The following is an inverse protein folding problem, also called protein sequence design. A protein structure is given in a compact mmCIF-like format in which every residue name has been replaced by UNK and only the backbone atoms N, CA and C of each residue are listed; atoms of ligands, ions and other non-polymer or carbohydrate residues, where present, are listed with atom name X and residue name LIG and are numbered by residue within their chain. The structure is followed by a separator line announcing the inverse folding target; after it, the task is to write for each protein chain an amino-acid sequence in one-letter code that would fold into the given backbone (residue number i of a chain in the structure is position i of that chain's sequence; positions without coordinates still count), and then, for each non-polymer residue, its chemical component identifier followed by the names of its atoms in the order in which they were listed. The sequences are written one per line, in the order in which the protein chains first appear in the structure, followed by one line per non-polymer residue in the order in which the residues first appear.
data_IF_911802329389
#
_entry.id   IF_911802329389
#
_cell.length_a   1.000
_cell.length_b   1.000
_cell.length_c   1.000
_cell.angle_alpha   90.00
_cell.angle_beta   90.00
_cell.angle_gamma   90.00
#
_symmetry.space_group_name_H-M   'P 1'
#
loop_
_entity.id
_entity.type
_entity.pdbx_description
1 polymer ?
#
# COMPACT_ATOMS: atom_id res chain seq x y z
N UNK A 1 19.07 -12.56 -30.90
CA UNK A 1 18.05 -11.68 -29.59
C UNK A 1 18.70 -12.50 -28.25
N UNK A 2 19.47 -11.78 -27.32
CA UNK A 2 20.27 -12.36 -26.35
C UNK A 2 19.21 -12.43 -25.28
N UNK A 3 19.35 -13.77 -25.00
CA UNK A 3 18.21 -14.80 -23.75
C UNK A 3 18.82 -14.75 -22.61
N UNK A 4 18.17 -14.31 -21.35
CA UNK A 4 18.71 -14.14 -20.14
C UNK A 4 18.40 -15.33 -19.44
N UNK A 5 19.35 -15.74 -18.49
CA UNK A 5 19.15 -16.50 -17.47
C UNK A 5 18.42 -15.99 -16.07
N UNK A 6 17.29 -16.63 -15.57
CA UNK A 6 16.07 -16.30 -14.62
C UNK A 6 16.27 -17.33 -14.29
N UNK A 7 16.03 -17.75 -12.59
CA UNK A 7 15.36 -18.56 -11.82
C UNK A 7 14.12 -18.83 -12.05
N UNK A 8 13.51 -20.08 -12.24
CA UNK A 8 12.34 -20.37 -12.38
C UNK A 8 11.71 -20.40 -11.13
N UNK A 9 11.83 -19.96 -9.98
CA UNK A 9 11.38 -19.86 -8.60
C UNK A 9 10.94 -18.17 -8.40
N UNK A 10 11.72 -17.41 -8.90
CA UNK A 10 11.47 -16.08 -9.16
C UNK A 10 10.82 -16.00 -10.43
N UNK A 11 10.29 -16.69 -11.36
CA UNK A 11 9.23 -16.10 -12.35
C UNK A 11 7.78 -16.50 -11.67
N UNK A 12 7.61 -18.15 -10.58
CA UNK A 12 6.77 -18.58 -9.72
C UNK A 12 6.47 -17.61 -8.84
N UNK A 13 7.39 -16.95 -8.18
CA UNK A 13 7.37 -16.03 -6.99
C UNK A 13 6.61 -14.66 -7.36
N UNK A 14 6.84 -13.70 -8.74
CA UNK A 14 6.66 -12.94 -9.08
C UNK A 14 5.34 -12.80 -9.39
N UNK A 15 4.94 -14.18 -10.17
CA UNK A 15 3.51 -14.37 -10.56
C UNK A 15 2.28 -14.28 -9.45
N UNK A 16 2.72 -15.33 -8.77
CA UNK A 16 2.30 -15.77 -7.43
C UNK A 16 2.11 -14.46 -6.57
N UNK A 17 2.98 -13.69 -6.13
CA UNK A 17 2.71 -12.75 -5.78
C UNK A 17 2.33 -11.27 -6.28
N UNK A 18 1.57 -11.23 -7.50
CA UNK A 18 0.86 -10.14 -8.23
C UNK A 18 -0.38 -11.25 -8.25
N UNK A 19 -0.89 -12.47 -7.62
CA UNK A 19 -1.95 -12.98 -7.44
C UNK A 19 -3.31 -13.53 -8.91
N UNK A 20 -1.33 -13.75 -10.02
CA UNK A 20 -2.24 -14.49 -11.23
C UNK A 20 -1.90 -16.07 -10.85
N UNK A 21 -2.60 -16.57 -11.62
CA UNK A 21 -2.78 -17.99 -12.03
C UNK A 21 -1.38 -18.07 -13.07
N UNK A 22 -1.06 -19.31 -13.37
CA UNK A 22 -0.52 -19.67 -14.73
C UNK A 22 -1.10 -19.88 -15.78
N UNK A 23 -2.43 -20.02 -16.12
CA UNK A 23 -3.34 -19.94 -17.34
C UNK A 23 -3.63 -18.56 -17.78
N UNK A 24 -3.60 -17.52 -16.58
CA UNK A 24 -3.87 -15.68 -16.91
C UNK A 24 -2.90 -15.42 -17.40
N UNK A 25 -1.55 -15.58 -17.24
CA UNK A 25 -0.20 -15.46 -17.43
C UNK A 25 -0.22 -15.61 -19.37
N UNK A 26 -0.27 -17.08 -19.25
CA UNK A 26 0.26 -17.57 -20.65
C UNK A 26 -0.51 -17.10 -21.62
N UNK A 27 -1.66 -16.70 -21.63
CA UNK A 27 -2.22 -16.12 -22.74
C UNK A 27 -1.15 -14.54 -23.30
N UNK A 28 -0.64 -13.92 -22.48
CA UNK A 28 0.64 -12.89 -22.72
C UNK A 28 1.61 -13.41 -22.72
N UNK A 29 2.08 -14.52 -21.97
CA UNK A 29 3.46 -15.11 -21.95
C UNK A 29 3.71 -16.85 -22.20
N UNK A 30 3.22 -16.97 -23.41
CA UNK A 30 2.79 -18.02 -24.35
C UNK A 30 3.84 -19.33 -23.99
N UNK A 31 5.13 -18.78 -23.39
CA UNK A 31 6.36 -19.91 -22.85
C UNK A 31 6.57 -19.89 -21.35
N UNK A 32 5.55 -19.31 -20.84
CA UNK A 32 5.86 -19.07 -19.27
C UNK A 32 6.14 -20.79 -18.45
N UNK A 33 5.26 -21.35 -18.67
CA UNK A 33 5.20 -22.39 -18.73
C UNK A 33 6.90 -23.46 -18.90
N UNK A 34 7.07 -23.03 -19.89
CA UNK A 34 8.59 -23.49 -20.25
C UNK A 34 10.20 -22.29 -19.76
N UNK A 35 9.63 -21.97 -19.47
CA UNK A 35 10.11 -20.54 -18.43
C UNK A 35 10.56 -21.36 -17.03
N UNK A 36 9.12 -21.66 -16.23
CA UNK A 36 9.28 -22.07 -14.99
C UNK A 36 9.86 -23.61 -14.57
N UNK A 37 9.98 -23.96 -15.71
CA UNK A 37 10.68 -25.30 -15.63
C UNK A 37 12.45 -25.60 -16.67
N UNK A 38 12.40 -24.14 -16.45
CA UNK A 38 13.83 -24.03 -17.22
C UNK A 38 14.26 -24.83 -18.77
N UNK A 39 12.90 -24.91 -19.78
CA UNK A 39 13.51 -25.74 -20.85
C UNK A 39 13.44 -24.67 -21.75
N UNK A 40 13.14 -23.51 -22.05
CA UNK A 40 12.92 -22.31 -22.19
C UNK A 40 13.53 -21.30 -21.58
N UNK A 41 14.00 -20.23 -22.25
CA UNK A 41 14.37 -19.19 -21.36
C UNK A 41 14.01 -17.45 -21.92
N UNK A 42 13.48 -17.00 -21.37
CA UNK A 42 13.18 -15.62 -22.08
C UNK A 42 14.29 -14.58 -22.64
N UNK A 43 14.03 -13.35 -23.59
CA UNK A 43 14.71 -12.61 -23.92
C UNK A 43 14.33 -11.49 -22.55
N UNK A 44 15.49 -10.44 -23.33
CA UNK A 44 15.30 -9.69 -21.59
C UNK A 44 14.00 -8.44 -22.18
N UNK A 45 13.60 -8.41 -23.12
CA UNK A 45 12.87 -7.83 -23.77
C UNK A 45 11.36 -8.76 -22.99
N UNK A 46 11.43 -9.93 -23.16
CA UNK A 46 9.77 -10.71 -22.54
C UNK A 46 10.03 -10.53 -20.62
N UNK A 47 11.61 -10.76 -20.34
CA UNK A 47 11.44 -10.73 -18.74
C UNK A 47 11.18 -8.80 -18.48
N UNK A 48 11.32 -8.25 -19.23
CA UNK A 48 10.91 -6.95 -18.99
C UNK A 48 9.63 -6.31 -19.08
N UNK A 49 8.88 -6.97 -20.05
CA UNK A 49 7.21 -7.22 -20.13
C UNK A 49 6.62 -7.92 -18.88
N UNK A 50 7.57 -9.66 -18.74
CA UNK A 50 6.80 -9.98 -17.08
C UNK A 50 6.69 -9.44 -15.88
N UNK A 51 8.16 -8.81 -16.21
CA UNK A 51 8.37 -8.11 -14.78
C UNK A 51 7.17 -6.57 -15.11
N UNK A 52 6.85 -6.00 -15.35
CA UNK A 52 5.70 -5.28 -16.10
C UNK A 52 4.52 -6.03 -15.49
N UNK A 53 4.00 -7.06 -15.99
CA UNK A 53 2.81 -7.40 -15.83
C UNK A 53 2.89 -7.71 -14.77
N UNK A 54 4.01 -8.25 -13.72
CA UNK A 54 3.69 -8.61 -12.72
C UNK A 54 4.13 -7.32 -11.01
N UNK A 55 4.48 -6.50 -11.53
CA UNK A 55 4.34 -5.44 -10.86
C UNK A 55 6.14 -5.31 -10.00
N UNK A 56 6.80 -6.21 -11.03
CA UNK A 56 8.00 -7.14 -10.36
C UNK A 56 9.37 -5.65 -10.78
N UNK A 57 9.79 -5.19 -9.60
CA UNK A 57 11.29 -4.92 -10.16
C UNK A 57 11.96 -5.70 -10.75
N UNK A 58 12.41 -5.36 -11.94
CA UNK A 58 13.33 -6.14 -12.85
C UNK A 58 14.65 -6.29 -12.25
N UNK A 59 15.31 -5.77 -11.23
CA UNK A 59 16.01 -6.63 -10.47
C UNK A 59 15.93 -7.39 -9.99
N UNK A 60 14.77 -7.92 -9.09
CA UNK A 60 14.32 -9.44 -8.44
C UNK A 60 14.45 -10.06 -9.04
N UNK A 61 14.35 -10.09 -10.43
CA UNK A 61 14.45 -11.19 -11.43
C UNK A 61 15.80 -11.47 -11.51
N UNK A 62 16.92 -11.19 -11.40
CA UNK A 62 17.74 -11.43 -10.91
C UNK A 62 18.80 -11.71 -9.62
N UNK A 63 17.66 -11.92 -8.59
CA UNK A 63 18.30 -12.25 -7.55
C UNK A 63 18.90 -13.59 -7.10
N UNK A 64 19.86 -13.76 -6.34
CA UNK A 64 19.35 -15.76 -6.14
C UNK A 64 18.60 -16.21 -5.46
N UNK A 65 17.60 -15.40 -4.83
CA UNK A 65 16.53 -16.32 -4.16
C UNK A 65 15.07 -15.18 -3.96
N UNK A 66 14.25 -15.58 -4.43
CA UNK A 66 12.94 -14.73 -4.27
C UNK A 66 12.83 -14.15 -2.32
N UNK A 67 12.90 -12.45 -3.16
CA UNK A 67 12.94 -11.48 -1.98
C UNK A 67 11.84 -12.18 -0.86
N UNK A 68 11.98 -11.50 0.46
CA UNK A 68 10.78 -11.50 1.23
C UNK A 68 10.50 -9.88 1.66
N UNK A 69 9.39 -9.74 1.06
CA UNK A 69 8.49 -8.38 0.94
C UNK A 69 7.84 -8.31 2.29
N UNK A 70 8.32 -7.52 3.57
CA UNK A 70 7.63 -6.62 4.57
C UNK A 70 6.90 -5.47 4.02
N UNK A 71 5.88 -5.46 5.35
CA UNK A 71 5.04 -4.01 5.13
C UNK A 71 6.22 -3.10 6.11
N UNK A 72 6.57 -2.14 5.65
CA UNK A 72 7.14 -1.30 6.02
C UNK A 72 6.91 0.31 7.01
N UNK A 73 5.71 -0.10 7.32
CA UNK A 73 4.86 0.69 8.48
C UNK A 73 4.04 -0.54 9.56
N UNK A 74 3.89 0.29 10.95
CA UNK A 74 3.17 -1.12 11.98
C UNK A 74 1.60 -0.81 11.42
N UNK A 75 1.41 -2.35 11.02
CA UNK A 75 0.35 -2.98 10.08
C UNK A 75 -0.56 -2.91 11.52
N UNK A 76 -1.78 -2.07 11.61
CA UNK A 76 -3.03 -2.18 12.77
C UNK A 76 -3.95 -2.48 11.91
N UNK A 77 -4.27 -2.93 10.85
CA UNK A 77 -4.91 -3.52 10.30
C UNK A 77 -5.51 -5.08 10.48
N UNK A 78 -6.74 -5.12 11.86
CA UNK A 78 -6.89 -6.55 12.14
C UNK A 78 -7.97 -6.87 11.54
N UNK A 79 -8.01 -7.75 10.71
CA UNK A 79 -9.42 -8.51 10.26
C UNK A 79 -9.16 -9.82 10.77
N UNK A 80 -9.71 -10.42 12.09
CA UNK A 80 -10.26 -11.95 12.53
C UNK A 80 -8.46 -11.99 13.30
N UNK A 81 -8.01 -10.41 13.89
CA UNK A 81 -6.59 -10.78 14.48
C UNK A 81 -5.48 -11.62 13.47
N UNK A 82 -5.73 -11.75 12.50
CA UNK A 82 -5.02 -12.19 11.55
C UNK A 82 -4.33 -11.21 10.16
N UNK A 83 -2.64 -11.27 10.52
CA UNK A 83 -2.00 -9.91 9.20
C UNK A 83 -1.89 -10.56 8.47
N UNK A 84 -1.69 -9.45 7.30
CA UNK A 84 -1.59 -10.01 5.84
C UNK A 84 -0.29 -10.85 5.87
N UNK A 85 -0.50 -11.74 5.78
CA UNK A 85 1.12 -12.84 5.41
C UNK A 85 1.64 -12.66 3.96
N UNK A 86 1.45 -12.12 3.30
CA UNK A 86 2.16 -11.39 2.36
C UNK A 86 1.13 -10.68 1.10
N UNK A 87 2.31 -9.37 1.52
CA UNK A 87 1.68 -8.01 0.65
C UNK A 87 1.29 -8.29 -0.77
N UNK A 88 0.11 -7.42 -0.90
CA UNK A 88 0.59 -7.40 -2.36
C UNK A 88 1.23 -6.13 -3.02
N UNK A 89 2.07 -6.38 -4.64
CA UNK A 89 2.50 -5.17 -5.07
C UNK A 89 1.83 -4.05 -5.01
N UNK A 90 0.10 -3.82 -4.80
CA UNK A 90 -0.57 -2.73 -4.75
C UNK A 90 -0.21 -2.21 -3.75
N UNK A 91 -0.53 -2.86 -2.47
CA UNK A 91 0.03 -2.47 -1.41
C UNK A 91 0.68 -1.80 -0.96
N UNK A 92 2.57 -2.89 -1.41
CA UNK A 92 3.70 -1.94 -1.45
C UNK A 92 3.59 -0.66 -1.96
N UNK A 93 3.35 -0.61 -3.33
CA UNK A 93 3.53 0.68 -3.98
C UNK A 93 2.33 1.98 -3.39
N UNK A 94 1.63 1.04 -3.08
CA UNK A 94 0.77 2.95 -2.55
C UNK A 94 1.33 2.88 -1.07
N UNK A 95 1.86 2.31 -0.18
CA UNK A 95 2.85 2.34 0.98
C UNK A 95 3.77 3.49 0.66
N UNK A 96 4.80 2.90 -0.50
CA UNK A 96 5.94 3.69 -0.87
C UNK A 96 5.17 5.01 -0.60
N UNK A 97 4.57 4.98 -2.13
CA UNK A 97 4.23 6.28 -2.16
C UNK A 97 3.49 7.53 -1.07
N UNK A 98 3.01 6.51 -0.09
CA UNK A 98 2.56 7.62 0.96
C UNK A 98 3.47 8.19 1.91
N UNK A 99 4.01 7.14 2.14
CA UNK A 99 5.56 7.47 2.52
C UNK A 99 6.43 8.91 2.32
N UNK A 100 6.97 8.72 0.64
CA UNK A 100 7.27 9.59 -0.10
C UNK A 100 6.55 10.79 0.01
N UNK A 101 5.26 11.11 -0.32
CA UNK A 101 4.47 12.24 0.27
C UNK A 101 4.59 12.56 1.16
N UNK A 102 4.29 11.98 2.44
CA UNK A 102 4.76 12.26 3.87
C UNK A 102 6.48 12.84 3.94
N UNK A 103 7.03 12.28 3.75
CA UNK A 103 8.71 12.62 3.80
C UNK A 103 9.07 13.97 2.78
N UNK A 104 8.44 14.62 2.02
CA UNK A 104 7.96 15.44 1.06
C UNK A 104 7.35 16.50 2.20
N UNK A 105 5.77 16.29 2.41
CA UNK A 105 5.18 17.51 3.55
C UNK A 105 5.90 17.92 4.26
N UNK A 106 7.07 16.62 4.95
CA UNK A 106 7.85 17.04 6.05
C UNK A 106 8.60 17.90 6.11
N UNK A 107 9.45 18.11 4.56
CA UNK A 107 10.30 18.75 4.24
C UNK A 107 9.95 20.03 4.00
N UNK A 108 9.07 20.49 3.51
CA UNK A 108 7.98 21.27 3.37
C UNK A 108 7.77 21.86 4.54
N UNK A 109 6.93 21.47 5.46
CA UNK A 109 6.57 22.12 6.88
C UNK A 109 7.41 22.71 7.17
N UNK A 110 8.96 22.37 7.39
CA UNK A 110 10.06 22.46 8.15
C UNK A 110 10.31 23.63 7.52
N UNK A 111 10.48 23.68 6.01
CA UNK A 111 10.72 25.04 5.11
C UNK A 111 9.82 26.33 5.74
N UNK A 112 8.45 25.75 5.58
CA UNK A 112 7.44 26.87 5.21
C UNK A 112 7.60 27.19 6.84
N UNK A 113 8.25 26.85 7.74
CA UNK A 113 7.79 27.15 9.41
C UNK A 113 6.60 26.71 9.62
N UNK A 114 5.88 25.39 9.54
CA UNK A 114 4.59 24.96 10.36
C UNK A 114 5.21 24.36 11.51
N UNK A 115 3.96 24.84 12.59
CA UNK A 115 4.27 25.01 14.25
C UNK A 115 3.75 23.22 14.28
N UNK A 116 4.66 22.19 14.89
CA UNK A 116 4.40 21.26 15.29
C UNK A 116 2.93 20.93 15.82
N UNK A 117 1.97 20.31 15.85
CA UNK A 117 0.90 19.99 16.55
C UNK A 117 0.83 19.86 17.77
N UNK A 118 -0.02 20.28 18.30
CA UNK A 118 0.16 19.90 20.20
C UNK A 118 -0.34 18.38 20.37
N UNK A 119 -0.89 17.73 19.66
CA UNK A 119 -1.51 16.87 20.29
C UNK A 119 -0.28 15.41 19.84
N UNK A 120 0.35 15.86 19.11
CA UNK A 120 1.17 14.54 19.18
C UNK A 120 2.44 14.87 20.06
N UNK A 121 2.35 13.46 20.90
CA UNK A 121 3.33 13.06 22.45
C UNK A 121 2.59 14.04 23.15
N UNK A 122 1.11 13.84 23.37
CA UNK A 122 0.41 14.91 23.79
C UNK A 122 0.06 13.59 25.43
N UNK A 123 0.05 12.19 24.83
CA UNK A 123 -0.50 10.80 25.74
C UNK A 123 0.58 10.21 26.17
N UNK A 124 0.18 9.36 27.39
CA UNK A 124 1.69 8.70 27.60
C UNK A 124 0.74 6.79 27.50
N UNK A 125 1.49 6.06 27.48
CA UNK A 125 1.56 4.57 27.17
C UNK A 125 0.18 3.90 28.53
N UNK A 126 0.45 5.16 29.32
CA UNK A 126 -0.31 4.71 31.19
C UNK A 126 -1.81 5.41 31.29
N UNK A 127 -2.04 6.26 30.28
CA UNK A 127 -3.46 7.14 30.55
C UNK A 127 -4.36 6.45 29.95
N UNK A 128 -5.40 6.89 31.27
CA UNK A 128 -6.78 6.46 30.87
C UNK A 128 -7.23 6.07 29.70
N UNK A 129 -7.75 4.94 29.20
CA UNK A 129 -8.05 4.98 27.41
C UNK A 129 -9.51 5.61 27.09
N UNK A 130 -10.43 6.22 28.32
CA UNK A 130 -11.75 6.56 28.15
C UNK A 130 -11.49 7.99 27.82
N UNK A 131 -10.09 9.05 28.51
CA UNK A 131 -9.83 10.10 28.24
C UNK A 131 -9.26 9.91 27.10
N UNK A 132 -8.06 9.92 27.00
CA UNK A 132 -7.45 9.54 25.33
C UNK A 132 -8.50 9.69 23.99
N UNK A 133 -9.37 8.94 24.18
CA UNK A 133 -10.38 8.80 23.32
C UNK A 133 -10.76 9.80 23.40
N UNK A 134 -11.20 10.69 24.08
CA UNK A 134 -11.99 11.63 24.55
C UNK A 134 -11.38 12.72 23.70
N UNK A 135 -10.14 13.18 24.60
CA UNK A 135 -8.83 14.19 24.15
C UNK A 135 -8.65 13.80 22.41
N UNK A 136 -8.81 12.84 21.82
CA UNK A 136 -9.06 13.12 20.61
C UNK A 136 -10.11 13.10 19.69
N UNK A 137 -11.76 13.17 20.38
CA UNK A 137 -12.73 13.22 20.03
C UNK A 137 -12.54 14.80 19.91
N UNK A 138 -12.17 15.63 20.90
CA UNK A 138 -11.88 17.15 21.04
C UNK A 138 -11.27 17.68 19.92
N UNK A 139 -10.21 17.25 19.86
CA UNK A 139 -9.13 17.59 19.10
C UNK A 139 -9.52 17.82 17.07
N UNK A 140 -10.09 16.44 16.75
CA UNK A 140 -10.94 16.29 15.59
C UNK A 140 -12.04 17.33 15.66
N UNK A 141 -13.12 17.46 16.64
CA UNK A 141 -13.90 18.08 16.44
C UNK A 141 -14.83 17.23 15.93
N UNK A 142 -15.02 15.98 16.26
CA UNK A 142 -15.86 14.93 15.61
C UNK A 142 -16.23 13.94 16.54
N UNK A 143 -17.85 14.97 16.77
CA UNK A 143 -18.59 13.91 18.14
C UNK A 143 -20.20 13.53 17.09
N UNK A 144 -20.79 13.17 17.92
CA UNK A 144 -22.18 12.57 17.87
C UNK A 144 -22.98 13.21 16.77
N UNK A 145 -23.08 14.92 17.23
CA UNK A 145 -23.61 16.12 17.03
C UNK A 145 -23.63 16.00 15.24
N UNK A 146 -22.10 16.23 14.89
CA UNK A 146 -21.47 16.43 13.80
C UNK A 146 -21.55 15.24 12.94
N UNK A 147 -21.67 13.76 13.52
CA UNK A 147 -22.56 12.79 12.75
C UNK A 147 -23.34 12.65 12.48
N UNK A 148 -24.57 12.86 13.34
CA UNK A 148 -26.21 12.76 13.40
C UNK A 148 -26.39 14.35 12.07
N UNK A 149 -25.82 15.01 12.06
CA UNK A 149 -25.91 16.19 10.92
C UNK A 149 -25.07 16.02 9.13
N UNK A 150 -24.95 14.68 9.46
CA UNK A 150 -24.49 13.93 7.95
C UNK A 150 -25.24 13.21 7.65
N UNK A 151 -26.31 13.27 5.95
CA UNK A 151 -26.86 12.67 5.49
C UNK A 151 -26.86 11.24 5.43
N UNK A 152 -25.47 11.09 4.93
CA UNK A 152 -25.26 9.57 4.44
C UNK A 152 -23.78 9.39 4.62
N UNK A 153 -23.33 7.80 4.92
CA UNK A 153 -21.97 7.32 5.72
C UNK A 153 -20.70 8.17 4.95
N UNK A 154 -21.18 8.19 3.82
CA UNK A 154 -19.91 9.04 2.75
C UNK A 154 -19.43 10.55 2.93
N UNK A 155 -20.83 11.09 3.35
CA UNK A 155 -20.81 12.51 3.75
C UNK A 155 -20.23 12.61 4.85
N UNK A 156 -19.87 11.92 6.14
CA UNK A 156 -19.77 11.59 7.50
C UNK A 156 -17.91 11.36 7.64
N UNK A 157 -17.54 10.20 6.85
CA UNK A 157 -16.41 10.16 5.85
C UNK A 157 -15.44 11.25 5.57
N UNK A 158 -15.93 11.83 4.16
CA UNK A 158 -15.38 13.32 4.30
C UNK A 158 -15.55 14.40 5.10
N UNK A 159 -16.41 14.69 5.70
CA UNK A 159 -16.60 15.52 6.89
C UNK A 159 -15.21 15.57 8.24
N UNK A 160 -15.23 13.69 8.20
CA UNK A 160 -14.20 13.23 9.31
C UNK A 160 -12.63 13.77 8.96
N UNK A 161 -12.51 13.52 7.35
CA UNK A 161 -11.11 13.60 6.48
C UNK A 161 -11.10 15.13 6.70
N UNK A 162 -11.98 16.09 6.21
CA UNK A 162 -11.41 17.25 5.93
C UNK A 162 -11.28 18.11 7.86
N UNK A 163 -11.86 17.48 8.90
CA UNK A 163 -11.00 17.93 9.89
C UNK A 163 -10.04 17.29 10.44
N UNK A 164 -9.61 16.23 9.72
CA UNK A 164 -8.25 15.30 10.11
C UNK A 164 -7.04 16.62 9.68
N UNK A 165 -7.68 17.13 8.04
CA UNK A 165 -6.92 17.62 7.18
C UNK A 165 -6.56 19.19 8.11
N UNK A 166 -7.84 19.68 8.62
CA UNK A 166 -7.88 21.14 9.05
C UNK A 166 -7.22 21.08 10.62
N UNK A 167 -6.64 19.87 11.44
CA UNK A 167 -5.65 19.44 12.09
C UNK A 167 -4.32 19.45 12.18
N UNK A 168 -4.34 19.20 11.20
CA UNK A 168 -3.08 19.10 10.56
C UNK A 168 -2.50 17.60 10.29
N UNK A 169 -3.60 16.39 9.98
CA UNK A 169 -2.83 15.07 10.00
C UNK A 169 -3.17 14.80 8.35
N UNK A 170 -2.21 14.76 7.68
CA UNK A 170 -2.08 14.29 6.26
C UNK A 170 -3.00 12.90 5.62
N UNK A 171 -4.43 13.33 5.21
CA UNK A 171 -5.04 11.61 4.48
C UNK A 171 -5.09 11.75 3.07
N UNK A 172 -4.66 10.56 2.59
CA UNK A 172 -4.40 10.31 1.53
C UNK A 172 -5.39 9.49 1.28
N UNK A 173 -6.25 9.87 0.09
CA UNK A 173 -7.50 8.72 -0.39
C UNK A 173 -7.12 8.82 -1.48
N UNK A 174 -7.61 7.35 -2.45
CA UNK A 174 -7.27 6.37 -3.36
C UNK A 174 -8.38 5.21 -3.70
N UNK A 175 -8.78 5.05 -4.50
CA UNK A 175 -9.73 3.88 -4.88
C UNK A 175 -8.75 2.94 -5.77
N UNK A 176 -7.43 3.80 -6.61
CA UNK A 176 -6.42 3.00 -7.76
C UNK A 176 -5.27 3.14 -6.65
N UNK A 177 -4.83 1.94 -7.46
CA UNK A 177 -3.05 2.07 -7.17
C UNK A 177 -2.47 3.23 -7.87
N UNK A 178 -1.78 4.22 -7.83
CA UNK A 178 -1.03 5.37 -8.33
C UNK A 178 -2.41 6.43 -8.88
N UNK A 179 -2.25 6.20 -10.25
CA UNK A 179 -2.96 6.94 -10.89
C UNK A 179 -4.01 5.78 -12.12
N UNK A 180 -3.86 4.98 -12.11
CA UNK A 180 -3.74 3.51 -12.73
C UNK A 180 -5.68 3.65 -12.74
N UNK A 181 -6.42 3.80 -13.10
CA UNK A 181 -8.19 3.40 -13.35
C UNK A 181 -7.94 1.85 -13.47
N UNK A 182 -7.49 1.21 -14.08
CA UNK A 182 -7.45 -0.13 -14.19
C UNK A 182 -7.05 -1.05 -13.08
N UNK A 183 -6.54 -0.39 -12.12
CA UNK A 183 -5.91 -1.17 -11.59
C UNK A 183 -6.32 -0.74 -10.13
N UNK A 184 -7.35 -1.47 -9.86
CA UNK A 184 -8.46 -1.14 -8.29
C UNK A 184 -7.67 -1.49 -6.95
N UNK A 185 -8.01 -0.78 -6.08
CA UNK A 185 -7.15 -1.29 -4.83
C UNK A 185 -8.34 -2.28 -4.06
N UNK A 186 -7.93 -3.40 -3.99
CA UNK A 186 -8.78 -4.78 -3.32
C UNK A 186 -9.07 -3.86 -1.87
N UNK A 187 -10.77 -4.42 -1.57
CA UNK A 187 -11.09 -3.70 0.06
C UNK A 187 -10.72 -4.33 0.92
N UNK A 188 -10.29 -5.61 0.87
CA UNK A 188 -10.02 -6.74 2.04
C UNK A 188 -8.22 -6.31 2.12
N UNK A 189 -7.63 -5.89 1.36
CA UNK A 189 -6.59 -4.98 1.78
C UNK A 189 -6.11 -3.66 2.29
N UNK A 190 -7.29 -3.29 1.21
CA UNK A 190 -6.84 -1.41 1.89
C UNK A 190 -7.99 -1.36 2.09
N UNK A 191 -8.07 -1.64 3.60
CA UNK A 191 -8.99 -0.42 5.20
C UNK A 191 -8.83 0.75 5.35
N UNK A 192 -7.68 2.13 4.92
CA UNK A 192 -6.69 2.14 5.80
C UNK A 192 -5.68 1.87 6.71
N UNK A 193 -4.11 2.46 6.48
CA UNK A 193 -3.09 2.73 7.29
C UNK A 193 -2.71 3.84 7.49
N UNK A 194 -1.89 4.23 8.75
CA UNK A 194 -1.48 4.63 9.49
C UNK A 194 0.29 4.65 10.46
#
# INVERSE_FOLDING_TARGET
MMRVDVKPELLRWARERAGFSLDELMGRFPKLDLWEVEEAKPTLKQLEKFAKATYTPIGFLFLPEPPVEQIPIPDFRTINNESIARPSPNLLEMIYLCQQRQAWYREYAGFAGIEPRGFVGSVRLDSPVEETAERMRQALQFDLDARRDCPTWTEALRHFIAQADALGALVMCSGVVLNNNTRRLDPNEFRGFA
#
